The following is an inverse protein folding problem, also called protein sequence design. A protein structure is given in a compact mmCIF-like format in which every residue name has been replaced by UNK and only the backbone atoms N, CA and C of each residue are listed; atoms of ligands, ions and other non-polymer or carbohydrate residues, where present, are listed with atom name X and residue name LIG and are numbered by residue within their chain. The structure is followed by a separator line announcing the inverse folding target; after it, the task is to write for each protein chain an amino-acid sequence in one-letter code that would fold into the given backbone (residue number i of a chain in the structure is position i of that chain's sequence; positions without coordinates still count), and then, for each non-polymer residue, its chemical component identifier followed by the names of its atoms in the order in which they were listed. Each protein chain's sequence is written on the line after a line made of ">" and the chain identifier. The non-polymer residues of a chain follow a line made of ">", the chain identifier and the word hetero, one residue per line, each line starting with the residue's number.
data_IF_884050086747
#
_entry.id   IF_884050086747
#
_cell.length_a   1.000
_cell.length_b   1.000
_cell.length_c   1.000
_cell.angle_alpha   90.00
_cell.angle_beta   90.00
_cell.angle_gamma   90.00
#
_symmetry.space_group_name_H-M   'P 1'
#
loop_
_entity.id
_entity.type
_entity.pdbx_description
1 polymer ?
#
# COMPACT_ATOMS: atom_id res chain seq x y z
N UNK A 1 7.11 -46.43 39.72
CA UNK A 1 7.17 -47.11 38.29
C UNK A 1 6.13 -46.24 37.77
N UNK A 2 6.15 -45.13 36.99
CA UNK A 2 6.64 -45.19 35.61
C UNK A 2 5.70 -45.63 34.73
N UNK A 3 4.88 -44.67 33.77
CA UNK A 3 4.96 -43.74 32.45
C UNK A 3 3.88 -43.18 32.15
N UNK A 4 3.39 -41.93 31.99
CA UNK A 4 3.04 -41.84 30.56
C UNK A 4 2.91 -40.15 30.87
N UNK A 5 4.08 -38.95 30.21
CA UNK A 5 4.02 -38.07 29.77
C UNK A 5 3.65 -37.95 28.37
N UNK A 6 2.36 -37.59 28.18
CA UNK A 6 1.80 -36.40 27.10
C UNK A 6 2.41 -35.29 26.70
N UNK A 7 4.20 -35.28 26.38
CA UNK A 7 4.44 -33.98 26.33
C UNK A 7 3.76 -32.80 25.30
N UNK A 8 2.62 -32.76 25.23
CA UNK A 8 2.39 -32.07 24.01
C UNK A 8 3.28 -30.60 23.76
N UNK A 9 4.06 -30.93 22.37
CA UNK A 9 5.06 -29.87 21.69
C UNK A 9 4.58 -28.52 21.89
N UNK A 10 5.02 -27.86 22.37
CA UNK A 10 4.88 -26.18 22.56
C UNK A 10 4.52 -25.87 21.48
N UNK A 11 3.45 -25.51 20.64
CA UNK A 11 3.43 -25.12 19.55
C UNK A 11 4.10 -23.59 19.86
N UNK A 12 5.28 -23.91 18.57
CA UNK A 12 6.24 -22.48 18.70
C UNK A 12 5.48 -21.12 18.34
N UNK A 13 5.57 -21.08 19.42
CA UNK A 13 4.70 -19.35 19.28
C UNK A 13 5.30 -18.70 17.98
N UNK A 14 5.11 -18.72 16.55
CA UNK A 14 5.65 -17.98 15.86
C UNK A 14 5.91 -16.15 16.38
N UNK A 15 6.99 -16.31 16.66
CA UNK A 15 7.92 -15.26 16.93
C UNK A 15 7.46 -14.37 15.98
N UNK A 16 6.71 -13.10 16.06
CA UNK A 16 6.36 -12.32 15.04
C UNK A 16 5.90 -10.82 15.49
N UNK A 17 7.09 -9.78 14.98
CA UNK A 17 6.66 -8.80 14.89
C UNK A 17 5.00 -8.39 14.54
N UNK A 18 4.17 -7.41 15.11
CA UNK A 18 2.65 -7.13 14.61
C UNK A 18 3.08 -5.76 13.84
N UNK A 19 2.78 -5.44 12.89
CA UNK A 19 2.50 -4.35 11.60
C UNK A 19 1.13 -3.50 11.97
N UNK A 20 0.76 -2.46 12.43
CA UNK A 20 -0.08 -2.00 12.70
C UNK A 20 -0.29 -0.11 12.41
N UNK A 21 -1.47 0.18 12.18
CA UNK A 21 -1.55 1.84 11.16
C UNK A 21 -1.88 2.59 12.45
N UNK A 22 -1.14 3.47 12.57
CA UNK A 22 -1.71 4.59 13.67
C UNK A 22 -1.06 5.75 13.21
N UNK A 23 -2.15 6.88 13.06
CA UNK A 23 -2.49 8.20 12.72
C UNK A 23 -0.99 9.05 11.81
N UNK A 24 -0.79 7.94 10.31
CA UNK A 24 -0.34 8.48 9.53
C UNK A 24 1.47 7.50 9.63
N UNK A 25 1.34 6.76 10.50
CA UNK A 25 2.74 5.81 10.74
C UNK A 25 2.17 4.59 11.10
N UNK A 26 3.08 3.13 10.84
CA UNK A 26 3.09 2.00 10.86
C UNK A 26 4.11 1.92 12.45
N UNK A 27 3.69 0.85 12.94
CA UNK A 27 3.82 0.71 14.81
C UNK A 27 4.28 -1.05 14.62
N UNK A 28 5.50 -1.62 14.68
CA UNK A 28 5.99 -2.37 15.29
C UNK A 28 6.01 -2.79 16.65
N UNK A 29 5.28 -3.54 16.83
CA UNK A 29 5.00 -4.04 17.99
C UNK A 29 5.27 -5.60 18.02
N UNK A 30 5.16 -6.21 19.36
CA UNK A 30 5.53 -7.49 19.69
C UNK A 30 6.90 -8.09 19.12
N UNK A 31 8.13 -7.47 19.39
CA UNK A 31 9.02 -7.54 18.76
C UNK A 31 9.76 -8.61 19.21
N UNK A 32 10.59 -9.65 18.85
CA UNK A 32 10.76 -10.53 19.76
C UNK A 32 12.67 -10.11 19.68
N UNK A 33 12.80 -10.61 20.79
CA UNK A 33 14.62 -10.43 21.81
C UNK A 33 15.13 -9.88 21.05
N UNK A 34 15.30 -11.51 20.27
CA UNK A 34 16.46 -11.27 18.42
C UNK A 34 16.01 -10.26 17.47
N UNK A 35 15.23 -9.46 17.28
CA UNK A 35 15.04 -8.51 16.28
C UNK A 35 15.28 -6.92 16.67
N UNK A 36 16.12 -6.62 16.14
CA UNK A 36 16.87 -4.99 16.11
C UNK A 36 16.18 -4.89 14.83
N UNK A 37 15.17 -3.95 15.55
CA UNK A 37 14.33 -3.01 15.00
C UNK A 37 14.90 -1.57 14.20
N UNK A 38 15.98 -1.35 14.94
CA UNK A 38 16.66 -0.01 15.12
C UNK A 38 17.41 0.14 13.79
N UNK A 39 17.93 -1.21 13.66
CA UNK A 39 18.57 -1.50 12.27
C UNK A 39 17.99 -1.00 11.35
N UNK A 40 16.83 -1.21 10.92
CA UNK A 40 15.79 -1.42 10.28
C UNK A 40 15.44 0.43 9.86
N UNK A 41 15.54 0.10 8.38
CA UNK A 41 16.23 2.47 7.86
C UNK A 41 14.38 2.74 7.97
N UNK A 42 15.14 3.86 8.53
CA UNK A 42 13.16 5.19 8.91
C UNK A 42 12.55 4.42 9.83
N UNK A 43 13.02 3.42 10.65
CA UNK A 43 12.29 3.27 11.94
C UNK A 43 12.86 3.53 13.13
N UNK A 44 12.01 3.91 13.91
CA UNK A 44 12.58 4.75 15.02
C UNK A 44 11.80 4.34 16.45
N UNK A 45 12.41 4.12 17.47
CA UNK A 45 11.45 4.02 18.95
C UNK A 45 10.74 5.47 19.07
N UNK A 46 9.61 5.19 19.34
CA UNK A 46 8.73 6.36 19.78
C UNK A 46 8.25 6.11 21.67
N UNK A 47 8.94 6.53 22.55
CA UNK A 47 8.62 6.35 24.31
C UNK A 47 7.01 6.93 24.18
N UNK A 48 6.50 7.63 23.82
CA UNK A 48 4.88 7.91 23.99
C UNK A 48 4.31 6.75 23.92
N UNK A 49 4.14 5.77 22.81
CA UNK A 49 3.83 4.74 22.59
C UNK A 49 4.22 3.30 22.78
N UNK A 50 5.57 3.59 23.44
CA UNK A 50 6.12 2.26 23.93
C UNK A 50 6.28 1.36 22.51
N UNK A 51 6.11 1.68 21.43
CA UNK A 51 6.90 1.00 20.44
C UNK A 51 7.49 1.73 19.20
N UNK A 52 8.32 0.96 18.09
CA UNK A 52 9.26 1.69 16.86
C UNK A 52 7.93 1.58 16.32
N UNK A 53 8.14 3.09 15.45
CA UNK A 53 7.59 3.81 14.51
C UNK A 53 7.87 3.71 13.35
N UNK A 54 7.16 3.76 11.80
CA UNK A 54 8.06 4.47 10.38
C UNK A 54 6.77 5.60 10.10
N UNK A 55 7.03 6.62 9.25
CA UNK A 55 5.87 7.27 8.52
C UNK A 55 5.15 6.44 7.22
N UNK A 56 3.76 6.08 7.39
CA UNK A 56 3.40 5.04 6.72
C UNK A 56 3.42 5.10 4.85
N UNK A 57 4.25 5.83 4.38
CA UNK A 57 4.23 6.18 3.31
C UNK A 57 5.75 5.23 3.02
N UNK A 58 6.73 4.71 4.03
CA UNK A 58 7.40 3.97 3.86
C UNK A 58 7.27 2.13 4.04
N UNK A 59 5.43 2.14 4.54
CA UNK A 59 5.45 0.38 4.77
C UNK A 59 6.04 -0.50 3.39
N UNK A 60 6.00 -0.18 2.26
CA UNK A 60 6.47 -1.10 1.17
C UNK A 60 7.77 -1.41 1.27
N UNK A 61 8.60 -0.57 1.82
CA UNK A 61 9.89 -0.46 2.20
C UNK A 61 10.10 -1.02 2.90
N UNK A 62 9.55 -1.32 4.35
CA UNK A 62 9.77 -1.61 5.89
C UNK A 62 9.11 -3.53 5.25
N UNK A 63 8.48 -3.81 4.78
CA UNK A 63 7.94 -4.85 4.36
C UNK A 63 8.60 -5.61 3.33
N UNK A 64 9.58 -5.27 2.99
CA UNK A 64 10.49 -5.41 1.62
C UNK A 64 11.80 -5.77 2.41
N UNK A 65 12.27 -4.74 3.96
CA UNK A 65 13.11 -5.15 4.73
C UNK A 65 13.39 -5.87 5.43
N UNK A 66 11.90 -6.50 6.30
CA UNK A 66 11.48 -7.34 7.26
C UNK A 66 11.52 -8.66 6.19
N UNK A 67 11.33 -8.71 4.67
CA UNK A 67 11.27 -10.07 4.03
C UNK A 67 12.78 -10.14 3.71
N UNK A 68 13.79 -9.28 3.10
CA UNK A 68 14.88 -9.21 3.14
C UNK A 68 16.02 -10.05 4.39
N UNK A 69 15.13 -9.26 5.73
CA UNK A 69 15.93 -10.25 6.71
C UNK A 69 15.21 -11.80 7.38
N UNK A 70 14.35 -11.95 6.79
CA UNK A 70 13.80 -12.92 6.95
C UNK A 70 12.75 -13.66 8.49
N UNK A 71 12.37 -11.77 8.96
CA UNK A 71 11.96 -11.67 9.95
C UNK A 71 10.44 -12.02 9.73
N UNK A 72 9.60 -13.12 10.65
CA UNK A 72 8.30 -13.25 10.40
C UNK A 72 7.50 -12.04 10.90
N UNK A 73 6.30 -11.42 10.18
CA UNK A 73 5.44 -10.77 10.82
C UNK A 73 3.87 -10.92 10.21
N UNK A 74 3.48 -10.45 11.47
CA UNK A 74 2.20 -10.24 11.25
C UNK A 74 1.57 -8.75 10.26
N UNK A 75 1.31 -8.92 9.48
CA UNK A 75 0.58 -7.10 8.90
C UNK A 75 -1.14 -6.99 9.63
N UNK A 76 -1.14 -6.41 10.30
CA UNK A 76 -2.31 -6.15 10.81
C UNK A 76 -2.89 -4.39 10.18
N UNK A 77 -2.00 -3.86 9.61
CA UNK A 77 -2.80 -2.82 8.65
C UNK A 77 -3.90 -3.19 7.91
N UNK A 78 -4.84 -2.56 8.28
CA UNK A 78 -6.30 -3.17 8.43
C UNK A 78 -6.63 -1.92 6.67
N UNK A 79 -6.25 -2.41 5.52
CA UNK A 79 -6.95 -1.70 4.55
C UNK A 79 -8.35 -1.95 4.12
N UNK A 80 -9.29 -0.98 4.58
CA UNK A 80 -10.48 -1.68 3.73
C UNK A 80 -11.05 -1.80 2.60
N UNK A 81 -11.10 -3.52 2.22
CA UNK A 81 -11.34 -4.28 0.99
C UNK A 81 -12.82 -3.25 0.59
N UNK A 82 -12.43 -2.26 -0.34
CA UNK A 82 -13.64 -1.90 -1.16
C UNK A 82 -14.31 -2.72 -2.35
N UNK A 83 -15.20 -2.94 -2.64
CA UNK A 83 -15.86 -3.52 -4.17
C UNK A 83 -15.31 -2.72 -5.01
N UNK A 84 -14.50 -3.55 -5.80
CA UNK A 84 -13.82 -3.38 -7.11
C UNK A 84 -14.98 -3.01 -8.29
N UNK A 85 -15.12 -2.17 -8.61
CA UNK A 85 -15.89 -2.34 -10.15
C UNK A 85 -15.46 -2.57 -11.32
N UNK A 86 -15.80 -2.80 -12.50
CA UNK A 86 -15.30 -3.10 -13.62
C UNK A 86 -14.87 -2.02 -14.27
N UNK A 87 -14.15 -2.06 -15.53
CA UNK A 87 -13.02 -0.81 -16.05
C UNK A 87 -14.16 -1.05 -17.52
N UNK A 88 -14.21 0.22 -18.48
CA UNK A 88 -14.61 0.12 -19.60
C UNK A 88 -13.25 0.12 -20.42
N UNK A 89 -13.19 0.05 -21.13
CA UNK A 89 -11.85 -0.11 -22.01
C UNK A 89 -11.29 1.58 -22.36
N UNK A 90 -10.07 1.51 -22.20
CA UNK A 90 -9.30 2.45 -21.85
C UNK A 90 -8.16 2.71 -23.57
N UNK A 91 -8.62 3.53 -24.32
CA UNK A 91 -7.70 3.19 -25.95
C UNK A 91 -6.66 4.51 -25.06
N UNK A 92 -5.35 4.13 -25.69
CA UNK A 92 -4.29 5.27 -25.18
C UNK A 92 -3.60 5.28 -26.27
N UNK A 93 -3.24 6.33 -26.32
CA UNK A 93 -2.11 6.56 -27.54
C UNK A 93 -0.31 6.24 -27.35
N UNK A 94 0.46 5.98 -28.65
CA UNK A 94 1.30 5.13 -28.59
C UNK A 94 2.25 5.55 -27.39
N UNK A 95 2.35 6.99 -27.08
CA UNK A 95 3.13 7.62 -26.01
C UNK A 95 2.93 7.22 -24.63
N UNK A 96 1.03 7.30 -24.63
CA UNK A 96 0.66 6.97 -23.21
C UNK A 96 0.74 5.73 -22.61
N UNK A 97 0.71 4.90 -23.58
CA UNK A 97 1.19 3.05 -23.85
C UNK A 97 2.66 2.99 -23.24
N UNK A 98 3.34 3.90 -24.00
CA UNK A 98 5.00 3.72 -23.70
C UNK A 98 4.88 4.14 -22.13
N UNK A 99 4.52 5.34 -21.73
CA UNK A 99 4.22 5.82 -20.34
C UNK A 99 3.92 4.95 -18.88
N UNK A 100 2.70 4.55 -19.47
CA UNK A 100 1.98 3.26 -18.85
C UNK A 100 2.97 2.01 -18.33
N UNK A 101 3.73 1.47 -19.49
CA UNK A 101 4.42 0.73 -19.24
C UNK A 101 6.27 0.69 -18.59
N UNK A 102 5.97 1.92 -18.81
CA UNK A 102 7.61 3.02 -17.58
C UNK A 102 7.33 2.77 -16.51
N UNK A 103 5.79 2.95 -16.04
CA UNK A 103 5.07 3.51 -14.47
C UNK A 103 5.08 1.78 -14.13
N UNK A 104 5.27 0.72 -15.07
CA UNK A 104 5.05 -0.60 -14.76
C UNK A 104 6.04 -0.87 -14.23
N UNK A 105 7.05 -1.16 -15.13
CA UNK A 105 8.35 -1.37 -15.16
C UNK A 105 9.01 -0.67 -13.75
N UNK A 106 8.98 0.50 -13.36
CA UNK A 106 9.18 1.35 -11.72
C UNK A 106 8.21 1.01 -10.82
N UNK A 107 7.89 -0.44 -10.92
CA UNK A 107 6.74 -1.25 -9.86
C UNK A 107 5.65 -0.29 -9.36
N UNK A 108 5.29 0.90 -10.14
CA UNK A 108 3.82 1.21 -10.16
C UNK A 108 4.42 2.58 -9.07
N UNK A 109 5.62 3.18 -8.87
CA UNK A 109 5.83 4.16 -8.35
C UNK A 109 6.44 5.44 -8.63
N UNK A 110 6.26 6.10 -9.65
CA UNK A 110 6.53 6.85 -10.61
C UNK A 110 5.91 8.11 -10.65
N UNK A 111 6.66 9.36 -11.52
CA UNK A 111 6.29 10.64 -11.77
C UNK A 111 6.02 10.72 -13.44
N UNK A 112 5.00 10.92 -13.88
CA UNK A 112 4.44 11.03 -15.39
C UNK A 112 4.72 12.59 -16.10
N UNK A 113 5.24 12.85 -16.26
CA UNK A 113 5.35 14.04 -16.85
C UNK A 113 4.98 14.19 -18.48
N UNK A 114 3.47 15.24 -18.25
CA UNK A 114 3.80 15.00 -20.11
C UNK A 114 2.94 16.79 -20.24
N UNK A 115 2.58 17.26 -21.50
CA UNK A 115 2.36 18.32 -21.98
C UNK A 115 0.89 18.42 -21.23
N UNK A 116 0.78 19.89 -21.16
CA UNK A 116 -0.94 20.03 -21.30
C UNK A 116 -1.89 19.77 -22.58
N UNK A 117 -3.21 19.25 -22.31
CA UNK A 117 -4.05 18.88 -23.22
C UNK A 117 -3.39 17.55 -24.10
N UNK A 118 -2.35 16.54 -23.45
CA UNK A 118 -2.00 15.36 -23.84
C UNK A 118 -2.63 14.11 -22.86
N UNK A 119 -4.01 14.37 -22.25
CA UNK A 119 -4.54 13.51 -22.08
C UNK A 119 -3.85 12.78 -20.81
N UNK A 120 -3.53 13.14 -19.68
CA UNK A 120 -2.47 12.97 -18.46
C UNK A 120 -4.05 11.97 -17.87
N UNK A 121 -5.41 12.90 -17.83
CA UNK A 121 -6.19 12.41 -17.26
C UNK A 121 -6.39 10.92 -17.46
N UNK A 122 -6.84 10.82 -19.00
CA UNK A 122 -6.74 9.64 -19.47
C UNK A 122 -5.67 8.12 -19.04
N UNK A 123 -4.40 8.56 -19.44
CA UNK A 123 -3.54 7.55 -18.53
C UNK A 123 -3.52 7.42 -17.41
N UNK A 124 -4.10 8.40 -16.36
CA UNK A 124 -4.33 7.90 -15.25
C UNK A 124 -5.05 6.82 -14.57
N UNK A 125 -6.23 7.10 -15.37
CA UNK A 125 -7.48 5.88 -15.02
C UNK A 125 -6.86 4.80 -15.77
N UNK A 126 -6.28 4.59 -17.13
CA UNK A 126 -5.53 3.43 -17.43
C UNK A 126 -4.63 2.68 -16.40
N UNK A 127 -3.85 3.45 -15.82
CA UNK A 127 -2.98 3.11 -14.04
C UNK A 127 -4.01 2.83 -13.18
N UNK A 128 -4.92 3.19 -13.08
CA UNK A 128 -6.08 3.14 -11.58
C UNK A 128 -6.70 1.26 -12.27
N UNK A 129 -7.15 1.39 -13.65
CA UNK A 129 -8.05 -0.26 -14.45
C UNK A 129 -6.73 -1.13 -14.54
N UNK A 130 -5.47 -0.90 -14.74
CA UNK A 130 -4.59 -1.61 -14.43
C UNK A 130 -3.73 -2.11 -13.48
N UNK A 131 -3.96 -1.29 -12.25
CA UNK A 131 -3.72 -1.41 -10.70
C UNK A 131 -4.96 -2.60 -10.24
N UNK A 132 -5.89 -2.08 -10.65
CA UNK A 132 -7.01 -3.48 -9.95
C UNK A 132 -7.51 -3.14 -8.82
N UNK A 133 -6.72 -1.91 -8.13
CA UNK A 133 -6.97 -1.76 -6.58
C UNK A 133 -7.53 -0.21 -6.27
N UNK A 134 -8.19 -0.45 -5.27
CA UNK A 134 -8.67 1.27 -4.44
C UNK A 134 -7.65 2.56 -5.36
N UNK A 135 -7.96 3.88 -5.45
CA UNK A 135 -7.12 4.36 -5.29
C UNK A 135 -7.82 5.78 -4.84
N UNK A 136 -6.93 6.64 -4.51
CA UNK A 136 -7.41 8.56 -3.86
C UNK A 136 -6.62 8.76 -5.09
N UNK A 137 -7.53 9.21 -5.66
CA UNK A 137 -6.85 10.97 -6.73
C UNK A 137 -7.30 12.26 -6.20
N UNK A 138 -5.85 12.53 -5.18
CA UNK A 138 -5.71 14.19 -4.87
C UNK A 138 -5.43 15.39 -6.18
N UNK A 139 -6.34 16.34 -6.08
CA UNK A 139 -6.28 17.19 -6.70
C UNK A 139 -6.17 18.50 -6.11
N UNK A 140 -5.92 19.83 -6.17
CA UNK A 140 -5.79 21.25 -6.46
C UNK A 140 -6.75 22.01 -5.78
N UNK A 141 -7.60 21.62 -6.58
CA UNK A 141 -8.87 22.66 -6.93
C UNK A 141 -10.68 21.76 -7.24
N UNK A 142 -11.52 22.42 -6.62
CA UNK A 142 -13.03 22.01 -6.77
C UNK A 142 -13.46 21.55 -8.23
N UNK A 143 -12.79 22.70 -9.28
CA UNK A 143 -13.03 22.10 -10.68
C UNK A 143 -13.06 21.22 -11.27
N UNK A 144 -11.35 20.83 -10.44
CA UNK A 144 -10.37 19.52 -10.96
C UNK A 144 -11.02 18.11 -10.71
N UNK A 145 -11.60 18.41 -8.74
CA UNK A 145 -12.24 17.59 -8.04
C UNK A 145 -13.46 17.25 -9.25
N UNK A 146 -14.48 17.66 -9.58
CA UNK A 146 -15.45 17.72 -10.69
C UNK A 146 -15.24 16.84 -11.95
N UNK A 147 -14.28 17.75 -12.48
CA UNK A 147 -13.59 17.17 -13.85
C UNK A 147 -13.51 15.53 -13.59
N UNK A 148 -12.75 15.20 -12.74
CA UNK A 148 -11.60 13.60 -11.81
C UNK A 148 -13.08 12.91 -11.58
N UNK A 149 -13.70 13.43 -10.97
CA UNK A 149 -15.49 12.40 -10.79
C UNK A 149 -15.94 12.47 -11.82
N UNK A 150 -16.00 13.29 -13.07
CA UNK A 150 -17.01 12.90 -13.98
C UNK A 150 -16.39 11.92 -15.19
N UNK A 151 -14.74 12.09 -15.28
CA UNK A 151 -13.77 10.86 -15.86
C UNK A 151 -14.23 9.62 -15.73
N UNK A 152 -13.95 9.54 -14.07
CA UNK A 152 -13.75 7.76 -13.53
C UNK A 152 -15.18 7.90 -13.45
N UNK A 153 -16.66 8.10 -13.15
CA UNK A 153 -18.09 7.87 -13.60
C UNK A 153 -17.89 7.50 -14.58
N UNK A 154 -17.44 7.67 -16.28
CA UNK A 154 -17.85 7.19 -17.52
C UNK A 154 -17.05 6.16 -17.62
N UNK A 155 -15.88 5.86 -16.91
CA UNK A 155 -15.23 4.58 -17.22
C UNK A 155 -15.29 3.10 -16.09
N UNK A 156 -15.51 3.51 -15.04
CA UNK A 156 -15.37 2.84 -13.74
C UNK A 156 -16.95 2.49 -13.50
N UNK A 157 -17.24 1.20 -13.86
CA UNK A 157 -18.37 0.72 -13.24
C UNK A 157 -18.27 0.27 -11.52
N UNK A 158 -18.39 1.06 -10.56
CA UNK A 158 -17.94 0.69 -9.50
C UNK A 158 -18.10 1.97 -8.22
N UNK A 159 -18.19 2.09 -7.18
CA UNK A 159 -18.29 2.67 -6.18
C UNK A 159 -17.38 3.81 -6.10
N UNK A 160 -18.16 5.12 -6.47
CA UNK A 160 -16.83 6.79 -6.46
C UNK A 160 -17.33 7.45 -5.35
N UNK A 161 -16.30 8.13 -4.46
CA UNK A 161 -16.43 8.91 -3.75
C UNK A 161 -15.67 10.12 -4.03
N UNK A 162 -16.17 11.19 -3.60
CA UNK A 162 -15.65 12.30 -3.18
C UNK A 162 -15.49 13.04 -1.86
N UNK A 163 -14.61 13.93 -2.28
CA UNK A 163 -14.32 14.98 -0.78
C UNK A 163 -13.68 16.09 -0.90
N UNK A 164 -14.37 17.11 -0.59
CA UNK A 164 -14.11 18.73 -1.04
C UNK A 164 -15.07 19.47 -1.19
#
# INVERSE_FOLDING_TARGET
>A
MNQDRAGGMPVARLSSVRLLFDRGTTLLRDLDPGVDASAIPGVLWDPRVQAFRTPAYRYRALHRELTRRAVPFSDEVRIPQLPLGSWSPIELRPYQEAALWAWELAQRRAVVVLPTGSGKTRLALAAMARAGSSALCLVPTRILLAQWLHHIKRTYAGPVGCYG
#
